data_IF_666361159837
#
_entry.id   IF_666361159837
#
_cell.length_a   1.000
_cell.length_b   1.000
_cell.length_c   1.000
_cell.angle_alpha   90.00
_cell.angle_beta   90.00
_cell.angle_gamma   90.00
#
_symmetry.space_group_name_H-M   'P 1'
#
loop_
_entity.id
_entity.type
_entity.pdbx_description
1 polymer ?
#
# COMPACT_ATOMS: atom_id res chain seq x y z
N UNK A 1 -12.31 13.27 -10.16
CA UNK A 1 -12.38 12.88 -8.33
C UNK A 1 -12.97 14.15 -8.28
N UNK A 2 -13.72 13.75 -6.76
CA UNK A 2 -14.94 15.19 -5.96
C UNK A 2 -13.86 15.51 -5.50
N UNK A 3 -14.33 16.79 -4.81
CA UNK A 3 -13.74 17.63 -3.82
C UNK A 3 -13.14 17.22 -2.71
N UNK A 4 -14.81 16.04 -1.96
CA UNK A 4 -14.45 15.41 -1.54
C UNK A 4 -13.50 14.59 -1.32
N UNK A 5 -13.60 13.58 -1.98
CA UNK A 5 -12.14 12.94 -2.36
C UNK A 5 -11.10 13.14 -2.26
N UNK A 6 -10.36 14.86 -3.28
CA UNK A 6 -9.70 15.74 -2.41
C UNK A 6 -9.34 15.84 -0.94
N UNK A 7 -10.50 15.85 -0.67
CA UNK A 7 -9.86 16.57 0.57
C UNK A 7 -9.49 15.30 1.37
N UNK A 8 -10.24 14.38 0.95
CA UNK A 8 -10.52 13.22 2.22
C UNK A 8 -8.59 12.53 1.79
N UNK A 9 -8.16 12.60 0.82
CA UNK A 9 -6.22 12.54 0.74
C UNK A 9 -5.69 13.28 1.28
N UNK A 10 -6.17 14.25 1.35
CA UNK A 10 -5.53 15.45 1.51
C UNK A 10 -4.99 15.30 3.26
N UNK A 11 -6.29 14.78 4.04
CA UNK A 11 -5.98 14.12 5.22
C UNK A 11 -5.13 13.43 5.34
N UNK A 12 -5.21 12.53 4.58
CA UNK A 12 -4.59 10.73 4.95
C UNK A 12 -2.94 11.15 4.77
N UNK A 13 -2.64 12.13 3.44
CA UNK A 13 -1.55 12.43 3.39
C UNK A 13 -0.38 13.26 4.45
N UNK A 14 -1.27 14.15 5.22
CA UNK A 14 -0.75 14.56 6.47
C UNK A 14 -0.82 13.75 7.45
N UNK A 15 -1.50 12.66 7.92
CA UNK A 15 -1.64 11.54 8.55
C UNK A 15 -0.52 10.50 8.20
N UNK A 16 -0.39 10.21 7.32
CA UNK A 16 1.06 9.62 6.79
C UNK A 16 2.02 10.06 7.15
N UNK A 17 2.27 11.78 6.29
CA UNK A 17 3.39 12.17 7.19
C UNK A 17 3.75 12.24 8.61
N UNK A 18 2.92 12.33 9.76
CA UNK A 18 2.65 12.05 10.61
C UNK A 18 3.37 10.86 11.71
N UNK A 19 2.80 9.19 10.96
CA UNK A 19 3.06 8.46 11.47
C UNK A 19 4.57 8.30 11.13
N UNK A 20 5.13 8.58 9.76
CA UNK A 20 6.45 8.74 9.47
C UNK A 20 7.38 9.51 9.96
N UNK A 21 6.98 10.45 10.32
CA UNK A 21 7.77 10.97 11.37
C UNK A 21 8.06 10.50 12.69
N UNK A 22 6.90 9.93 13.28
CA UNK A 22 7.04 9.34 14.56
C UNK A 22 7.61 7.43 14.79
N UNK A 23 7.50 7.27 13.30
CA UNK A 23 8.00 5.96 13.47
C UNK A 23 6.99 4.86 13.64
N UNK A 24 5.96 5.22 13.88
CA UNK A 24 4.97 4.70 14.63
C UNK A 24 3.46 5.26 14.45
N UNK A 25 2.54 4.51 14.66
CA UNK A 25 1.14 4.79 14.32
C UNK A 25 0.12 4.66 15.25
N UNK A 26 -0.27 5.76 15.98
CA UNK A 26 -1.11 5.60 17.29
C UNK A 26 -2.55 5.44 16.89
N UNK A 27 -3.45 5.45 17.74
CA UNK A 27 -4.82 4.96 17.88
C UNK A 27 -5.74 6.38 17.05
N UNK A 28 -5.25 7.50 17.43
CA UNK A 28 -6.02 8.59 16.99
C UNK A 28 -5.79 8.55 15.17
N UNK A 29 -4.16 8.35 14.61
CA UNK A 29 -3.87 7.69 13.69
C UNK A 29 -4.54 7.26 12.47
N UNK A 30 -4.83 5.75 13.14
CA UNK A 30 -5.47 4.90 12.92
C UNK A 30 -7.16 5.03 12.31
N UNK A 31 -7.79 5.69 13.74
CA UNK A 31 -8.92 6.10 13.92
C UNK A 31 -9.01 7.16 12.43
N UNK A 32 -8.74 7.89 12.18
CA UNK A 32 -8.58 8.60 11.34
C UNK A 32 -8.92 8.03 9.90
N UNK A 33 -7.66 6.77 9.80
CA UNK A 33 -7.54 6.43 8.46
C UNK A 33 -8.95 5.39 8.31
N UNK A 34 -9.22 4.35 9.47
CA UNK A 34 -10.02 3.85 9.39
C UNK A 34 -11.79 4.74 9.01
N UNK A 35 -11.61 5.95 9.51
CA UNK A 35 -12.98 6.91 9.05
C UNK A 35 -12.51 7.09 7.82
N UNK A 36 -11.86 7.66 6.81
CA UNK A 36 -11.16 7.61 5.23
C UNK A 36 -11.30 6.71 4.62
N UNK A 37 -10.86 5.18 4.84
CA UNK A 37 -10.94 4.19 4.59
C UNK A 37 -11.81 3.01 4.74
N UNK A 38 -12.21 2.92 5.64
CA UNK A 38 -13.22 2.45 6.46
C UNK A 38 -12.37 0.62 6.13
N UNK A 39 -13.48 -0.79 5.94
CA UNK A 39 -12.95 -2.08 5.45
C UNK A 39 -11.46 -2.41 5.07
N UNK A 40 -10.92 -1.06 4.16
CA UNK A 40 -9.46 -1.72 3.54
C UNK A 40 -8.94 -1.36 4.40
N UNK A 41 -8.90 -0.07 5.37
CA UNK A 41 -7.75 0.04 6.57
C UNK A 41 -7.73 -0.96 7.63
N UNK A 42 -8.93 -1.81 8.34
CA UNK A 42 -8.51 -2.73 9.33
C UNK A 42 -7.82 -3.58 8.52
N UNK A 43 -8.61 -4.05 6.63
CA UNK A 43 -7.71 -5.36 6.26
C UNK A 43 -5.78 -4.92 6.00
N UNK A 44 -6.22 -3.31 6.28
CA UNK A 44 -4.72 -3.38 5.38
C UNK A 44 -3.47 -3.52 6.95
N UNK A 45 -4.43 -3.29 7.95
CA UNK A 45 -3.63 -3.32 9.38
C UNK A 45 -3.40 -5.01 9.39
N UNK A 46 -3.74 -5.57 9.39
CA UNK A 46 -4.19 -7.29 9.18
C UNK A 46 -3.14 -7.87 8.05
N UNK A 47 -2.80 -7.41 7.15
CA UNK A 47 -2.07 -7.63 6.37
C UNK A 47 -0.35 -7.45 7.22
N UNK A 48 -0.24 -6.19 7.74
CA UNK A 48 0.72 -5.60 7.91
C UNK A 48 1.11 -6.91 9.01
N UNK A 49 0.20 -6.49 10.26
CA UNK A 49 0.12 -7.26 11.32
C UNK A 49 0.69 -8.71 10.80
N UNK A 50 0.43 -9.33 10.17
CA UNK A 50 0.42 -10.98 9.34
C UNK A 50 2.29 -11.27 8.84
N UNK A 51 3.03 -9.78 8.74
CA UNK A 51 4.15 -9.58 7.75
C UNK A 51 4.15 -9.56 6.17
N UNK A 52 2.72 -9.37 5.43
CA UNK A 52 2.53 -9.66 4.17
C UNK A 52 3.23 -8.44 3.73
N UNK A 53 3.94 -7.42 3.70
CA UNK A 53 4.54 -6.36 2.79
C UNK A 53 6.47 -6.36 2.89
N UNK A 54 6.83 -6.82 2.13
CA UNK A 54 8.43 -6.74 1.60
C UNK A 54 8.19 -5.82 0.13
N UNK A 55 9.35 -5.03 0.70
CA UNK A 55 9.48 -4.26 -0.13
C UNK A 55 10.85 -4.34 -0.85
N UNK A 56 10.78 -5.01 -2.42
CA UNK A 56 11.62 -4.88 -3.40
C UNK A 56 12.76 -3.77 -3.95
N UNK A 57 13.76 -3.86 -3.72
CA UNK A 57 14.74 -2.60 -4.35
C UNK A 57 15.86 -3.33 -5.54
N UNK A 58 15.53 -2.50 -6.60
CA UNK A 58 16.62 -3.10 -7.70
C UNK A 58 17.91 -2.17 -7.75
N UNK A 59 18.77 -3.10 -7.81
CA UNK A 59 20.41 -2.02 -7.70
C UNK A 59 21.11 -2.34 -9.42
N UNK A 60 22.09 -1.29 -9.45
CA UNK A 60 22.28 -0.18 -8.88
C UNK A 60 21.13 0.74 -8.49
N UNK A 61 20.29 0.66 -9.08
CA UNK A 61 19.31 1.59 -9.60
C UNK A 61 18.65 2.27 -8.51
N UNK A 62 18.25 1.88 -7.28
CA UNK A 62 17.42 2.10 -6.27
C UNK A 62 15.97 1.99 -6.18
N UNK A 63 15.46 1.58 -7.47
CA UNK A 63 13.74 1.52 -7.64
C UNK A 63 13.53 0.38 -6.81
N UNK A 64 12.32 1.12 -6.62
CA UNK A 64 11.83 -0.27 -5.58
C UNK A 64 10.09 -0.18 -6.16
N UNK A 65 9.60 -1.78 -5.52
CA UNK A 65 7.97 -1.41 -5.19
C UNK A 65 7.94 -2.21 -4.58
N UNK A 66 6.35 -2.22 -4.04
CA UNK A 66 5.91 -3.26 -2.67
C UNK A 66 5.83 -4.65 -3.33
N UNK A 67 5.69 -5.77 -2.92
CA UNK A 67 5.29 -7.09 -3.15
C UNK A 67 4.21 -7.21 -1.90
N UNK A 68 2.85 -7.57 -1.61
CA UNK A 68 1.79 -7.38 -0.82
C UNK A 68 0.94 -8.56 -0.86
N UNK A 69 0.88 -9.03 0.24
CA UNK A 69 0.22 -10.73 0.02
C UNK A 69 -1.08 -10.63 0.45
N UNK A 70 -2.29 -11.19 -0.65
CA UNK A 70 -3.42 -11.33 -0.62
C UNK A 70 -4.01 -12.21 0.62
N UNK A 71 -4.64 -12.00 1.01
CA UNK A 71 -5.44 -12.86 1.29
C UNK A 71 -6.21 -14.60 1.14
N UNK A 72 -6.03 -14.59 -0.10
CA UNK A 72 -6.18 -16.13 -0.71
C UNK A 72 -5.13 -17.18 -0.01
N UNK A 73 -5.90 -18.17 0.03
CA UNK A 73 -5.32 -19.51 0.18
C UNK A 73 -4.12 -19.56 -0.39
N UNK A 74 -4.14 -19.30 -1.87
CA UNK A 74 -2.75 -19.46 -2.56
C UNK A 74 -1.58 -18.45 -2.47
N UNK A 75 -1.66 -17.41 -1.59
CA UNK A 75 -0.59 -16.82 -1.17
C UNK A 75 0.07 -15.98 -2.51
N UNK A 76 -1.54 -15.62 -3.28
CA UNK A 76 -0.59 -14.70 -4.56
C UNK A 76 -0.32 -13.36 -3.84
N UNK A 77 1.06 -12.80 -4.11
CA UNK A 77 1.23 -11.43 -4.33
C UNK A 77 1.03 -10.53 -5.08
N UNK A 78 0.65 -9.62 -4.58
CA UNK A 78 0.54 -7.93 -5.53
C UNK A 78 1.52 -7.74 -5.65
N UNK A 79 1.72 -6.60 -7.29
CA UNK A 79 2.49 -5.26 -7.44
C UNK A 79 2.19 -4.20 -6.65
N UNK A 80 2.76 -3.53 -5.87
CA UNK A 80 2.10 -2.40 -5.42
C UNK A 80 2.90 -0.92 -5.81
N UNK A 81 2.80 0.11 -6.25
CA UNK A 81 3.04 0.89 -6.23
C UNK A 81 2.23 1.92 -5.23
N UNK A 82 2.29 2.15 -3.88
CA UNK A 82 1.57 2.65 -2.81
C UNK A 82 0.55 4.28 -3.40
N UNK A 83 0.98 4.40 -4.31
CA UNK A 83 0.25 5.92 -4.41
C UNK A 83 -0.24 5.90 -5.77
N UNK A 84 -0.32 5.10 -6.51
CA UNK A 84 -0.37 5.00 -7.43
C UNK A 84 -1.40 3.80 -8.62
N UNK A 85 -0.72 2.39 -8.05
CA UNK A 85 -0.63 1.12 -8.53
C UNK A 85 -0.81 0.25 -7.85
N UNK A 86 -1.86 -0.66 -7.71
CA UNK A 86 -1.79 -2.37 -7.25
C UNK A 86 -2.47 -3.09 -8.04
N UNK A 87 -1.69 -4.43 -8.48
CA UNK A 87 -2.00 -5.36 -9.43
C UNK A 87 -3.42 -6.04 -8.82
N UNK A 88 -4.03 -6.03 -7.94
CA UNK A 88 -4.96 -6.50 -7.58
C UNK A 88 -6.45 -6.02 -7.88
N UNK A 89 -7.54 -7.44 -8.19
CA UNK A 89 -8.69 -6.75 -9.06
C UNK A 89 -9.40 -5.62 -8.45
N UNK A 90 -9.75 -5.51 -6.54
CA UNK A 90 -10.04 -4.35 -6.35
C UNK A 90 -9.59 -3.14 -7.00
N UNK A 91 -8.42 -3.21 -6.89
CA UNK A 91 -7.74 -1.60 -7.56
C UNK A 91 -8.43 -0.93 -8.80
N UNK A 92 -8.67 -1.83 -9.83
CA UNK A 92 -8.95 -2.48 -11.25
C UNK A 92 -10.59 -1.68 -10.95
N UNK A 93 -11.63 -2.22 -10.30
CA UNK A 93 -12.45 -2.39 -10.44
C UNK A 93 -13.07 -1.26 -9.21
N UNK A 94 -13.05 -1.66 -8.40
CA UNK A 94 -12.71 -0.49 -7.01
C UNK A 94 -13.24 0.80 -7.13
N UNK A 95 -11.85 1.27 -7.58
CA UNK A 95 -10.55 2.23 -7.32
C UNK A 95 -11.14 3.23 -9.07
N UNK A 96 -10.44 1.97 -10.21
CA UNK A 96 -9.81 2.64 -11.50
C UNK A 96 -11.64 3.04 -12.32
N UNK A 97 -12.09 1.37 -12.11
CA UNK A 97 -13.17 1.57 -12.64
C UNK A 97 -14.79 2.49 -12.37
N UNK A 98 -14.82 1.83 -10.79
CA UNK A 98 -15.83 2.49 -10.72
C UNK A 98 -16.09 3.79 -9.35
N UNK A 99 -14.85 4.03 -9.30
CA UNK A 99 -14.20 5.45 -8.15
C UNK A 99 -15.09 5.35 -7.02
N UNK A 100 -15.63 3.80 -6.53
CA UNK A 100 -16.31 4.11 -4.94
C UNK A 100 -15.47 4.04 -3.59
N UNK A 101 -13.94 3.42 -4.42
CA UNK A 101 -12.87 3.42 -3.18
C UNK A 101 -11.74 4.38 -3.68
N UNK A 102 -10.76 4.97 -2.58
CA UNK A 102 -9.92 5.96 -2.78
C UNK A 102 -8.94 4.84 -2.91
N UNK A 103 -8.13 4.00 -2.03
CA UNK A 103 -7.38 3.47 -1.89
C UNK A 103 -7.99 1.75 -1.58
N UNK A 104 -7.26 0.32 -2.61
CA UNK A 104 -7.27 -0.59 -1.99
C UNK A 104 -6.83 -1.08 -0.47
N UNK A 105 -7.00 -2.44 -0.03
CA UNK A 105 -6.68 -2.53 1.18
C UNK A 105 -4.58 -2.93 0.90
N UNK A 106 -4.02 -3.32 0.19
CA UNK A 106 -2.72 -3.62 -0.17
C UNK A 106 -1.97 -2.06 -0.66
N UNK A 107 -2.71 -1.55 -0.98
CA UNK A 107 -1.76 0.18 -1.09
C UNK A 107 -1.85 0.86 0.32
N UNK A 108 -2.69 0.57 1.31
CA UNK A 108 -2.66 1.78 2.38
C UNK A 108 -1.92 0.16 3.33
N UNK A 109 -1.88 -1.05 3.15
CA UNK A 109 -1.07 -1.93 3.41
C UNK A 109 0.49 -1.37 3.64
N UNK A 110 1.06 -1.43 2.45
CA UNK A 110 2.34 -0.50 1.58
C UNK A 110 2.90 0.46 2.40
N UNK A 111 1.23 1.48 2.35
CA UNK A 111 1.67 3.11 2.87
C UNK A 111 2.16 2.86 4.64
N UNK A 112 0.98 1.78 5.02
CA UNK A 112 1.68 2.45 6.70
C UNK A 112 2.60 1.60 7.08
N UNK A 113 3.30 0.19 5.96
CA UNK A 113 4.46 -0.58 6.52
C UNK A 113 5.29 0.48 6.17
N UNK A 114 5.89 0.92 5.16
CA UNK A 114 6.38 1.94 4.87
C UNK A 114 6.66 3.27 5.72
N UNK A 115 5.72 3.63 6.59
CA UNK A 115 5.23 4.80 7.52
C UNK A 115 6.22 4.59 8.76
N UNK A 116 5.15 2.93 9.19
CA UNK A 116 5.93 2.71 10.20
C UNK A 116 7.35 1.95 10.33
N UNK A 117 7.78 1.91 8.94
CA UNK A 117 9.12 1.63 8.65
C UNK A 117 9.06 -0.57 8.94
N UNK A 118 7.82 -1.29 9.10
CA UNK A 118 7.62 -2.76 9.37
C UNK A 118 7.34 -3.26 8.05
N UNK A 119 8.32 -3.41 6.83
CA UNK A 119 8.39 -4.14 5.97
C UNK A 119 9.79 -5.11 5.62
N UNK A 120 9.74 -6.37 5.01
CA UNK A 120 11.11 -6.82 4.46
C UNK A 120 11.66 -6.37 3.48
N UNK A 121 12.79 -6.40 3.90
CA UNK A 121 13.70 -5.76 2.31
C UNK A 121 14.33 -6.65 1.65
N UNK A 122 14.10 -6.44 0.64
CA UNK A 122 14.64 -7.51 -0.90
C UNK A 122 15.64 -6.55 -1.88
N UNK A 123 16.43 -6.80 -1.97
CA UNK A 123 17.73 -6.51 -3.02
C UNK A 123 17.43 -8.02 -4.27
N UNK A 124 17.40 -6.96 -5.23
CA UNK A 124 17.40 -7.80 -6.67
C UNK A 124 17.92 -6.80 -7.69
N UNK A 125 18.29 -7.64 -8.92
CA UNK A 125 19.48 -6.95 -9.52
C UNK A 125 17.87 -6.35 -10.22
N UNK A 126 18.69 -5.21 -11.28
CA UNK A 126 17.57 -4.25 -12.24
C UNK A 126 16.62 -5.19 -13.36
N UNK A 127 17.82 -6.31 -14.03
CA UNK A 127 16.85 -6.81 -14.69
C UNK A 127 16.11 -7.52 -14.34
N UNK A 128 16.19 -8.67 -12.93
CA UNK A 128 15.27 -9.26 -12.10
C UNK A 128 13.49 -8.29 -11.78
N UNK A 129 14.17 -6.91 -11.46
CA UNK A 129 13.37 -5.99 -11.25
C UNK A 129 12.30 -5.66 -12.79
N UNK A 130 13.19 -5.75 -14.00
CA UNK A 130 12.78 -5.06 -14.76
C UNK A 130 11.37 -6.61 -15.20
N UNK A 131 11.96 -7.69 -15.09
CA UNK A 131 11.60 -9.01 -15.39
C UNK A 131 9.78 -8.79 -14.22
N UNK A 132 10.18 -9.07 -13.23
CA UNK A 132 8.96 -8.69 -12.30
C UNK A 132 8.11 -7.86 -13.04
N UNK A 133 8.72 -6.13 -13.33
CA UNK A 133 7.10 -5.26 -13.92
C UNK A 133 6.98 -5.96 -15.61
N UNK A 134 7.53 -6.86 -15.89
CA UNK A 134 7.43 -6.59 -17.85
C UNK A 134 5.76 -7.09 -18.06
N UNK A 135 5.16 -8.18 -16.95
CA UNK A 135 3.80 -8.78 -17.09
C UNK A 135 3.09 -8.10 -16.50
N UNK A 136 3.44 -6.87 -15.98
CA UNK A 136 2.05 -6.05 -15.21
C UNK A 136 0.69 -5.80 -16.88
#
# INVERSE_FOLDING_TARGET
MSVAAGVALAVADAVWAQIKAAGHATDEHLSILDHLFGKNMLRACKILDEGGVRRVTGAPSGRSLFLVMGESKRKEEYICFPEHLCTCYSFFYDIVGRGEQLCCKHQLAARLAEAVGKHQEMEVTDEELAHMLANL
#
